data_IF_350277365406
#
_entry.id   IF_350277365406
#
_cell.length_a   1.000
_cell.length_b   1.000
_cell.length_c   1.000
_cell.angle_alpha   90.00
_cell.angle_beta   90.00
_cell.angle_gamma   90.00
#
_symmetry.space_group_name_H-M   'P 1'
#
loop_
_entity.id
_entity.type
_entity.pdbx_description
1 polymer ?
#
# COMPACT_ATOMS: atom_id res chain seq x y z
N UNK A 1 -12.21 -20.63 -10.75
CA UNK A 1 -10.89 -20.91 -11.36
C UNK A 1 -10.08 -20.45 -9.98
N UNK A 2 -9.20 -21.31 -9.55
CA UNK A 2 -8.78 -20.80 -8.64
C UNK A 2 -7.13 -20.00 -8.80
N UNK A 3 -7.22 -19.39 -9.88
CA UNK A 3 -5.44 -18.49 -10.45
C UNK A 3 -6.07 -16.81 -9.58
N UNK A 4 -6.78 -16.45 -9.47
CA UNK A 4 -7.19 -15.25 -8.51
C UNK A 4 -6.46 -15.95 -7.07
N UNK A 5 -6.83 -16.87 -6.59
CA UNK A 5 -6.72 -16.84 -5.06
C UNK A 5 -5.00 -16.93 -4.84
N UNK A 6 -4.32 -17.19 -5.54
CA UNK A 6 -2.73 -17.13 -5.23
C UNK A 6 -1.74 -15.64 -5.88
N UNK A 7 -2.85 -14.83 -6.10
CA UNK A 7 -2.46 -13.05 -5.54
C UNK A 7 -3.08 -12.89 -4.29
N UNK A 8 -2.58 -13.69 -3.29
CA UNK A 8 -2.76 -13.60 -1.48
C UNK A 8 -2.62 -11.95 -1.95
N UNK A 9 -3.53 -11.16 -0.99
CA UNK A 9 -3.65 -9.79 -0.32
C UNK A 9 -2.38 -9.04 0.25
N UNK A 10 -1.58 -10.05 0.46
CA UNK A 10 -0.36 -9.70 1.26
C UNK A 10 0.50 -9.47 0.14
N UNK A 11 0.80 -9.80 -1.24
CA UNK A 11 1.31 -8.99 -1.83
C UNK A 11 1.21 -7.40 -2.60
N UNK A 12 0.51 -7.11 -2.35
CA UNK A 12 -0.23 -6.00 -2.75
C UNK A 12 0.43 -4.98 -1.54
N UNK A 13 0.96 -5.06 -0.37
CA UNK A 13 1.93 -4.29 0.19
C UNK A 13 3.18 -4.38 0.07
N UNK A 14 4.15 -5.84 -0.77
CA UNK A 14 5.07 -5.44 -1.64
C UNK A 14 5.02 -4.71 -2.57
N UNK A 15 4.07 -4.65 -3.58
CA UNK A 15 3.76 -3.94 -4.75
C UNK A 15 3.86 -2.22 -4.65
N UNK A 16 3.24 -2.25 -3.46
CA UNK A 16 3.05 -0.67 -2.88
C UNK A 16 4.18 -0.17 -2.62
N UNK A 17 4.97 -0.56 -1.74
CA UNK A 17 6.23 -0.50 -1.46
C UNK A 17 7.31 -0.64 -2.57
N UNK A 18 7.29 -1.26 -3.47
CA UNK A 18 8.28 -1.27 -4.45
C UNK A 18 7.70 0.18 -5.35
N UNK A 19 6.31 -0.05 -5.58
CA UNK A 19 5.74 1.17 -6.53
C UNK A 19 6.49 2.28 -5.76
N UNK A 20 6.37 2.77 -4.04
CA UNK A 20 6.71 3.40 -3.20
C UNK A 20 8.33 4.30 -3.67
N UNK A 21 9.20 2.99 -3.43
CA UNK A 21 10.75 3.11 -4.02
C UNK A 21 11.30 3.41 -5.29
N UNK A 22 10.33 3.33 -6.24
CA UNK A 22 10.63 3.62 -7.73
C UNK A 22 10.51 4.20 -8.20
N UNK A 23 8.69 4.78 -8.42
CA UNK A 23 8.13 6.15 -8.95
C UNK A 23 8.09 7.12 -8.19
N UNK A 24 8.26 8.10 -8.84
CA UNK A 24 7.62 9.22 -8.24
C UNK A 24 5.81 10.12 -8.64
N UNK A 25 5.44 10.88 -7.85
CA UNK A 25 4.02 10.75 -7.77
C UNK A 25 3.37 12.14 -7.68
N UNK A 26 2.60 12.81 -8.09
CA UNK A 26 2.13 13.84 -8.16
C UNK A 26 1.14 13.73 -7.32
N UNK A 27 0.60 14.24 -6.13
CA UNK A 27 -0.09 14.28 -4.86
C UNK A 27 -1.71 14.38 -5.69
N UNK A 28 -1.77 15.64 -6.17
CA UNK A 28 -3.48 15.63 -6.47
C UNK A 28 -3.85 14.80 -7.73
N UNK A 29 -2.77 14.47 -8.63
CA UNK A 29 -3.43 13.54 -9.40
C UNK A 29 -3.48 11.99 -9.03
N UNK A 30 -2.29 11.72 -8.10
CA UNK A 30 -2.72 10.44 -6.96
C UNK A 30 -4.34 10.47 -6.38
N UNK A 31 -4.42 11.43 -5.60
CA UNK A 31 -5.52 12.03 -5.03
C UNK A 31 -6.76 11.92 -6.00
N UNK A 32 -7.28 11.98 -7.24
CA UNK A 32 -8.15 12.01 -8.50
C UNK A 32 -7.98 10.88 -8.86
N UNK A 33 -6.94 9.81 -9.10
CA UNK A 33 -7.03 8.33 -9.24
C UNK A 33 -7.76 7.24 -8.13
N UNK A 34 -7.19 7.83 -6.86
CA UNK A 34 -7.95 6.80 -5.73
C UNK A 34 -9.16 7.57 -5.86
N UNK A 35 -10.03 8.86 -6.12
CA UNK A 35 -11.27 8.34 -6.05
C UNK A 35 -12.03 8.37 -6.90
N UNK A 36 -11.20 8.45 -8.33
CA UNK A 36 -11.74 7.85 -9.81
C UNK A 36 -12.29 6.20 -9.16
N UNK A 37 -11.16 5.46 -8.44
CA UNK A 37 -10.99 4.02 -8.72
C UNK A 37 -12.13 3.75 -7.52
N UNK A 38 -12.44 4.65 -6.17
CA UNK A 38 -13.64 3.57 -5.52
C UNK A 38 -14.95 4.10 -5.33
N UNK A 39 -14.94 5.37 -6.34
CA UNK A 39 -15.96 5.51 -6.79
C UNK A 39 -16.34 4.37 -7.99
N UNK A 40 -15.92 4.27 -8.66
CA UNK A 40 -16.14 3.23 -9.72
C UNK A 40 -16.00 1.61 -9.17
N UNK A 41 -15.91 1.20 -7.97
CA UNK A 41 -15.62 -0.02 -7.09
C UNK A 41 -17.32 0.37 -6.34
N UNK A 42 -17.27 1.54 -6.05
CA UNK A 42 -18.81 1.57 -5.24
C UNK A 42 -18.55 1.06 -3.99
N UNK A 43 -17.28 1.06 -3.48
CA UNK A 43 -16.52 1.11 -1.88
C UNK A 43 -16.17 2.90 -1.60
N UNK A 44 -16.79 3.06 -0.25
CA UNK A 44 -15.70 3.91 0.65
C UNK A 44 -14.43 3.77 0.89
N UNK A 45 -14.12 5.19 1.08
CA UNK A 45 -12.35 5.05 1.14
C UNK A 45 -12.41 5.51 2.84
N UNK A 46 -11.88 4.38 3.52
CA UNK A 46 -10.97 4.43 4.69
C UNK A 46 -9.53 4.28 4.57
N UNK A 47 -9.23 5.67 5.65
CA UNK A 47 -7.89 6.45 5.41
C UNK A 47 -7.01 5.40 6.79
N UNK A 48 -7.38 5.16 7.79
CA UNK A 48 -7.74 4.47 8.98
C UNK A 48 -7.94 3.24 8.90
N UNK A 49 -7.22 2.04 7.45
CA UNK A 49 -7.53 0.93 7.36
C UNK A 49 -7.04 -0.10 8.30
N UNK A 50 -7.25 -1.30 9.25
CA UNK A 50 -6.81 -1.86 9.73
C UNK A 50 -5.58 -2.75 8.84
N UNK A 51 -5.38 -2.79 7.73
CA UNK A 51 -4.46 -3.87 7.12
C UNK A 51 -3.15 -2.98 6.67
N UNK A 52 -3.34 -1.62 7.28
CA UNK A 52 -2.00 -0.83 7.38
C UNK A 52 -1.46 -0.41 8.72
N UNK A 53 -1.91 -1.13 9.64
CA UNK A 53 -1.59 -0.80 11.41
C UNK A 53 -1.09 -2.04 11.45
N UNK A 54 -0.16 -1.47 12.82
CA UNK A 54 1.15 -2.57 13.15
C UNK A 54 0.35 -3.80 13.98
N UNK A 55 -0.45 -3.68 14.69
CA UNK A 55 -1.67 -4.90 14.89
C UNK A 55 -1.80 -5.82 14.39
N UNK A 56 -2.18 -5.65 12.62
CA UNK A 56 -2.15 -6.47 11.11
C UNK A 56 -0.97 -6.70 10.98
N UNK A 57 0.11 -5.73 10.80
CA UNK A 57 1.33 -6.34 10.59
C UNK A 57 2.24 -7.13 11.78
N UNK A 58 2.06 -7.04 12.57
CA UNK A 58 2.47 -7.94 13.97
C UNK A 58 1.93 -9.21 13.99
N UNK A 59 0.67 -10.04 13.38
CA UNK A 59 0.31 -10.93 13.52
C UNK A 59 0.84 -11.95 13.14
N UNK A 60 0.79 -12.97 13.75
CA UNK A 60 2.10 -14.66 13.41
C UNK A 60 1.55 -14.78 11.79
N UNK A 61 0.28 -15.39 12.14
CA UNK A 61 -0.46 -15.37 11.33
C UNK A 61 -0.56 -14.78 9.86
N UNK A 62 -0.40 -13.19 9.71
CA UNK A 62 0.26 -12.71 8.07
C UNK A 62 1.44 -12.93 8.08
N UNK A 63 2.24 -12.87 9.16
CA UNK A 63 3.96 -12.86 8.86
C UNK A 63 4.26 -14.38 8.37
N UNK A 64 3.30 -15.43 8.96
CA UNK A 64 3.52 -16.48 8.22
C UNK A 64 2.76 -16.95 6.46
N UNK A 65 1.86 -16.12 5.98
CA UNK A 65 1.24 -15.64 4.76
C UNK A 65 2.21 -15.34 3.87
N UNK A 66 2.83 -14.07 4.44
CA UNK A 66 4.34 -13.75 3.71
C UNK A 66 5.54 -14.56 3.62
N UNK A 67 5.88 -14.88 4.58
CA UNK A 67 6.75 -16.22 4.73
C UNK A 67 6.12 -17.24 3.21
N UNK A 68 5.30 -17.87 3.29
CA UNK A 68 5.11 -18.56 2.57
C UNK A 68 4.79 -18.34 1.41
N UNK A 69 4.57 -16.86 0.68
CA UNK A 69 4.69 -16.22 -0.39
C UNK A 69 5.82 -15.72 -1.00
N UNK A 70 6.97 -15.66 -0.16
CA UNK A 70 8.33 -15.66 -0.49
C UNK A 70 9.36 -16.80 -0.84
N UNK A 71 8.61 -18.01 -0.32
CA UNK A 71 9.37 -19.14 -0.80
C UNK A 71 8.09 -19.27 -1.76
N UNK A 72 7.43 -19.21 -2.05
CA UNK A 72 6.46 -20.03 -3.25
C UNK A 72 6.87 -18.84 -4.53
N UNK A 73 7.17 -17.83 -4.64
CA UNK A 73 7.37 -17.04 -5.45
C UNK A 73 8.41 -16.65 -6.09
N UNK A 74 10.12 -17.05 -5.11
CA UNK A 74 11.18 -17.33 -5.50
C UNK A 74 11.96 -15.62 -5.34
N UNK A 75 10.73 -14.54 -4.38
CA UNK A 75 11.46 -13.20 -4.17
C UNK A 75 12.69 -13.95 -3.41
N UNK A 76 13.61 -12.83 -3.37
CA UNK A 76 14.67 -13.02 -2.41
C UNK A 76 14.33 -12.27 -0.48
N UNK A 77 14.93 -12.98 0.36
CA UNK A 77 14.83 -12.56 1.76
C UNK A 77 14.92 -11.31 1.64
N UNK A 78 15.69 -10.39 0.58
CA UNK A 78 15.77 -8.84 -0.04
C UNK A 78 14.57 -8.21 0.39
N UNK A 79 13.43 -8.76 0.04
CA UNK A 79 12.43 -8.22 0.12
C UNK A 79 11.37 -7.78 1.20
N UNK A 80 11.97 -8.17 2.46
CA UNK A 80 12.03 -7.61 3.85
C UNK A 80 10.26 -8.22 4.36
N UNK A 81 10.94 -8.08 6.05
CA UNK A 81 9.40 -8.56 6.43
C UNK A 81 8.44 -7.46 6.00
N UNK A 82 6.64 -8.46 6.75
CA UNK A 82 5.67 -8.12 6.50
C UNK A 82 5.53 -6.57 7.35
N UNK A 83 5.93 -6.40 8.20
CA UNK A 83 6.36 -4.67 9.22
C UNK A 83 6.74 -3.98 8.62
N UNK A 84 7.77 -3.93 7.92
CA UNK A 84 8.39 -2.96 7.63
C UNK A 84 7.78 -2.39 6.15
N UNK A 85 7.18 -3.68 5.60
CA UNK A 85 6.04 -3.58 3.78
C UNK A 85 5.05 -2.55 4.20
N UNK A 86 4.59 -2.95 5.40
CA UNK A 86 3.21 -2.26 6.16
C UNK A 86 3.60 -0.80 6.18
N UNK A 87 4.73 -0.90 7.54
CA UNK A 87 5.53 0.50 7.86
C UNK A 87 5.32 1.55 6.28
N UNK A 88 5.71 1.56 5.27
CA UNK A 88 6.50 1.82 3.85
C UNK A 88 5.12 2.48 3.12
N UNK A 89 4.18 1.39 3.17
CA UNK A 89 2.82 1.45 2.46
C UNK A 89 2.02 2.46 3.17
N UNK A 90 1.95 2.34 5.10
CA UNK A 90 1.46 3.35 5.36
C UNK A 90 2.08 4.45 5.10
N UNK A 91 3.00 5.30 5.40
CA UNK A 91 3.94 6.19 5.29
C UNK A 91 3.64 7.01 3.50
N UNK A 92 3.67 6.24 2.60
CA UNK A 92 3.08 6.63 1.38
C UNK A 92 1.58 6.68 1.58
N UNK A 93 0.69 5.89 1.94
CA UNK A 93 -1.19 5.66 1.47
C UNK A 93 -1.31 7.05 2.59
N UNK A 94 -0.80 7.11 3.81
CA UNK A 94 -1.90 7.71 5.22
C UNK A 94 -2.49 9.28 4.26
N UNK A 95 -1.46 9.71 3.99
CA UNK A 95 -1.77 11.29 4.07
C UNK A 95 -2.68 11.34 2.49
N UNK A 96 -2.23 10.86 1.08
CA UNK A 96 -3.14 10.59 -0.14
C UNK A 96 -4.59 10.16 0.49
N UNK A 97 -4.38 9.14 1.24
CA UNK A 97 -6.19 8.70 1.46
C UNK A 97 -7.00 9.92 2.51
N UNK A 98 -6.13 10.43 3.19
CA UNK A 98 -6.75 11.34 4.13
C UNK A 98 -7.37 12.79 3.10
N UNK A 99 -6.02 13.33 2.20
CA UNK A 99 -7.02 14.34 1.55
C UNK A 99 -8.05 13.72 0.67
N UNK A 100 -8.02 12.36 -0.04
CA UNK A 100 -8.79 11.61 -0.98
C UNK A 100 -10.47 11.79 -0.64
N UNK A 101 -10.55 11.51 1.03
CA UNK A 101 -11.59 11.27 2.08
C UNK A 101 -12.07 13.12 1.95
N UNK A 102 -10.94 14.07 2.47
CA UNK A 102 -11.46 15.25 2.78
C UNK A 102 -11.55 16.24 1.50
N UNK A 103 -11.26 15.73 0.55
CA UNK A 103 -11.41 16.37 -0.61
C UNK A 103 -10.23 18.07 -0.78
N UNK A 104 -9.47 17.84 -0.03
CA UNK A 104 -8.72 19.33 -0.03
C UNK A 104 -7.60 18.56 -0.90
N UNK A 105 -6.90 19.52 -1.19
CA UNK A 105 -5.94 19.86 -2.20
C UNK A 105 -4.88 19.48 -1.72
N UNK A 106 -3.99 18.14 -2.67
CA UNK A 106 -2.77 17.52 -1.86
C UNK A 106 -1.83 17.85 -2.89
N UNK A 107 -0.91 19.24 -2.46
CA UNK A 107 0.10 19.43 -3.47
C UNK A 107 0.93 19.48 -2.93
N UNK A 108 1.52 17.90 -2.97
CA UNK A 108 2.68 17.48 -2.28
C UNK A 108 3.37 17.00 -3.57
N UNK A 109 4.57 16.36 -3.36
CA UNK A 109 5.40 15.82 -4.67
C UNK A 109 6.09 13.91 -3.51
N UNK A 110 5.88 12.92 -4.18
CA UNK A 110 6.54 11.82 -3.59
C UNK A 110 7.68 11.33 -4.92
N UNK A 111 8.72 11.84 -4.50
CA UNK A 111 10.19 11.22 -4.98
C UNK A 111 10.35 9.88 -4.30
N UNK A 112 10.74 9.00 -5.32
CA UNK A 112 11.27 7.33 -5.40
C UNK A 112 11.81 7.57 -3.98
N UNK A 113 11.26 6.49 -3.43
CA UNK A 113 11.56 6.43 -1.68
C UNK A 113 10.93 6.98 -0.57
N UNK A 114 10.12 8.31 -1.10
CA UNK A 114 9.61 9.41 0.04
C UNK A 114 10.49 10.11 0.61
N UNK A 115 10.05 10.87 1.50
CA UNK A 115 8.54 11.18 1.74
C UNK A 115 7.80 12.52 0.94
N UNK A 116 6.46 12.32 1.33
CA UNK A 116 5.69 13.18 0.79
C UNK A 116 6.24 14.87 1.44
N UNK A 117 6.48 15.56 -0.28
CA UNK A 117 7.16 17.13 0.35
C UNK A 117 6.41 17.76 -0.56
N UNK A 118 6.45 19.44 -0.14
CA UNK A 118 5.42 20.26 -0.65
C UNK A 118 5.67 20.76 -2.26
#
# INVERSE_FOLDING_TARGET
>A
TALGLLNSRIKDYYDLALLSRTFSFEGQLLVTAIRATFRHRGTAIEPDTVGLSDAFSSDPARSAQWRAFLRRSRFSEEAGGLPELVSETHGFATEVLAAAVTGEPFKKYWSPGGPWEP
#
